data_IF_287888811084
#
_entry.id   IF_287888811084
#
_cell.length_a   1.000
_cell.length_b   1.000
_cell.length_c   1.000
_cell.angle_alpha   90.00
_cell.angle_beta   90.00
_cell.angle_gamma   90.00
#
_symmetry.space_group_name_H-M   'P 1'
#
loop_
_entity.id
_entity.type
_entity.pdbx_description
1 polymer ?
#
# COMPACT_ATOMS: atom_id res chain seq x y z
N UNK A 1 -41.04 -8.73 25.54
CA UNK A 1 -39.57 -7.73 25.20
C UNK A 1 -39.60 -7.63 24.17
N UNK A 2 -39.20 -5.83 24.39
CA UNK A 2 -38.16 -5.36 22.87
C UNK A 2 -37.21 -5.40 22.86
N UNK A 3 -35.98 -6.63 21.32
CA UNK A 3 -34.76 -6.51 21.66
C UNK A 3 -34.51 -5.15 21.26
N UNK A 4 -33.58 -4.89 22.84
CA UNK A 4 -32.82 -3.75 22.15
C UNK A 4 -32.38 -3.62 21.10
N UNK A 5 -32.65 -2.33 20.06
CA UNK A 5 -31.64 -2.54 19.12
C UNK A 5 -30.16 -1.63 19.46
N UNK A 6 -29.64 -2.34 18.51
CA UNK A 6 -27.68 -1.41 18.56
C UNK A 6 -27.99 -0.34 18.37
N UNK A 7 -27.18 0.90 19.13
CA UNK A 7 -27.46 2.26 18.47
C UNK A 7 -26.03 3.09 18.54
N UNK A 8 -25.97 3.82 17.76
CA UNK A 8 -24.41 4.58 17.32
C UNK A 8 -24.57 5.52 17.86
N UNK A 9 -23.53 5.88 18.91
CA UNK A 9 -23.84 6.84 19.97
C UNK A 9 -22.18 7.82 19.25
N UNK A 10 -22.42 9.21 19.52
CA UNK A 10 -21.24 10.47 18.89
C UNK A 10 -21.60 10.62 17.00
N UNK A 11 -21.14 11.50 17.16
CA UNK A 11 -20.72 11.67 15.35
C UNK A 11 -19.10 11.82 14.99
N UNK A 12 -19.01 11.40 13.94
CA UNK A 12 -17.55 10.96 13.54
C UNK A 12 -16.59 12.65 13.53
N UNK A 13 -15.85 12.84 13.99
CA UNK A 13 -15.04 14.22 13.81
C UNK A 13 -13.92 13.86 13.59
N UNK A 14 -12.77 14.98 12.56
CA UNK A 14 -11.71 15.12 12.15
C UNK A 14 -10.73 16.14 12.67
N UNK A 15 -9.97 16.01 13.20
CA UNK A 15 -9.14 17.21 13.97
C UNK A 15 -8.94 18.35 12.68
N UNK A 16 -8.75 19.33 12.67
CA UNK A 16 -8.41 20.61 12.11
C UNK A 16 -8.92 21.63 11.66
N UNK A 17 -8.42 22.96 11.68
CA UNK A 17 -9.53 24.31 11.47
C UNK A 17 -9.53 24.39 9.80
N UNK A 18 -9.28 23.78 9.13
CA UNK A 18 -9.45 23.92 7.61
C UNK A 18 -10.36 22.58 6.81
N UNK A 19 -10.73 21.98 5.96
CA UNK A 19 -11.17 21.29 5.49
C UNK A 19 -9.49 20.29 4.72
N UNK A 20 -8.84 20.83 3.89
CA UNK A 20 -7.69 20.35 4.19
C UNK A 20 -7.24 19.60 4.91
N UNK A 21 -6.79 20.26 5.47
CA UNK A 21 -6.28 19.89 7.21
C UNK A 21 -6.92 18.43 7.49
N UNK A 22 -7.90 18.75 7.62
CA UNK A 22 -9.03 17.55 8.12
C UNK A 22 -8.67 16.40 7.11
N UNK A 23 -8.59 16.51 5.88
CA UNK A 23 -8.20 15.21 4.85
C UNK A 23 -6.99 15.16 4.85
N UNK A 24 -5.82 15.29 5.19
CA UNK A 24 -4.83 15.46 5.48
C UNK A 24 -4.48 14.64 7.09
N UNK A 25 -5.27 14.59 7.53
CA UNK A 25 -4.96 14.19 8.80
C UNK A 25 -5.92 12.81 8.52
N UNK A 26 -7.17 12.67 8.42
CA UNK A 26 -7.72 11.46 8.05
C UNK A 26 -7.20 10.62 7.02
N UNK A 27 -6.26 11.05 6.29
CA UNK A 27 -5.63 9.92 5.04
C UNK A 27 -4.18 9.82 5.18
N UNK A 28 -3.58 10.27 6.32
CA UNK A 28 -2.08 10.49 6.54
C UNK A 28 -1.83 8.82 6.43
N UNK A 29 -1.98 8.14 7.60
CA UNK A 29 -1.97 6.92 7.76
C UNK A 29 -1.33 6.10 5.83
N UNK A 30 -2.25 6.71 4.88
CA UNK A 30 -1.63 6.10 3.74
C UNK A 30 -0.10 6.30 3.67
N UNK A 31 0.49 6.89 3.92
CA UNK A 31 2.08 8.09 4.11
C UNK A 31 2.13 6.39 4.60
N UNK A 32 2.23 5.80 6.10
CA UNK A 32 2.70 4.71 6.63
C UNK A 32 3.01 3.40 6.09
N UNK A 33 1.73 3.01 5.51
CA UNK A 33 1.42 1.99 4.42
C UNK A 33 2.24 2.16 3.33
N UNK A 34 2.75 2.97 2.68
CA UNK A 34 3.87 3.02 1.72
C UNK A 34 5.36 3.16 2.05
N UNK A 35 5.42 3.06 2.94
CA UNK A 35 6.81 3.22 3.69
C UNK A 35 7.21 1.28 3.95
N UNK A 36 5.88 0.64 4.39
CA UNK A 36 5.74 -1.08 4.39
C UNK A 36 5.94 -1.55 3.01
N UNK A 37 5.18 -0.75 2.12
CA UNK A 37 4.95 -1.27 0.84
C UNK A 37 6.01 -1.15 -0.09
N UNK A 38 6.73 -0.30 0.01
CA UNK A 38 8.22 0.31 -0.54
C UNK A 38 9.34 -0.47 0.12
N UNK A 39 9.02 -0.66 0.80
CA UNK A 39 10.41 -1.50 1.89
C UNK A 39 10.35 -3.16 0.77
N UNK A 40 9.09 -3.45 0.96
CA UNK A 40 8.82 -4.90 0.27
C UNK A 40 9.50 -4.63 -0.90
N UNK A 41 8.87 -3.61 -1.75
CA UNK A 41 8.79 -3.73 -3.45
C UNK A 41 10.49 -3.44 -3.62
N UNK A 42 11.17 -2.50 -2.88
CA UNK A 42 12.72 -2.47 -2.92
C UNK A 42 13.05 -3.25 -2.31
N UNK A 43 13.36 -4.00 -1.17
CA UNK A 43 14.32 -4.42 -1.02
C UNK A 43 13.81 -5.86 -0.50
N UNK A 44 12.77 -6.88 -0.42
CA UNK A 44 12.60 -8.14 0.01
C UNK A 44 13.08 -9.02 -0.48
N UNK A 45 12.60 -8.45 -2.17
CA UNK A 45 12.87 -9.58 -3.10
C UNK A 45 14.82 -10.05 -3.39
N UNK A 46 15.63 -8.53 -3.03
CA UNK A 46 17.28 -8.64 -3.06
C UNK A 46 17.40 -9.52 -1.69
N UNK A 47 16.98 -8.74 -0.80
CA UNK A 47 16.93 -9.65 0.84
C UNK A 47 16.65 -11.31 1.02
N UNK A 48 16.05 -11.47 0.43
CA UNK A 48 15.76 -12.98 0.16
C UNK A 48 17.04 -13.84 -1.04
N UNK A 49 17.15 -12.99 -2.10
CA UNK A 49 18.23 -13.44 -3.18
C UNK A 49 19.12 -13.22 -2.13
N UNK A 50 19.90 -12.61 -1.98
CA UNK A 50 21.12 -12.73 -0.54
C UNK A 50 21.78 -13.63 0.34
N UNK A 51 20.34 -13.67 0.77
CA UNK A 51 20.06 -14.87 1.83
C UNK A 51 20.83 -16.64 1.18
N UNK A 52 19.97 -16.50 -0.36
CA UNK A 52 20.63 -17.43 -1.11
C UNK A 52 19.31 -18.31 -1.19
N UNK A 53 18.17 -17.74 -1.37
CA UNK A 53 16.87 -18.44 -1.86
C UNK A 53 16.97 -18.15 -3.58
N UNK A 54 16.62 -19.49 -3.98
CA UNK A 54 16.53 -19.31 -5.65
C UNK A 54 15.68 -18.78 -5.92
N UNK A 55 15.12 -18.12 -7.05
CA UNK A 55 14.27 -17.20 -8.20
C UNK A 55 13.15 -18.06 -7.71
N UNK A 56 13.03 -19.64 -8.13
CA UNK A 56 11.95 -20.19 -8.20
C UNK A 56 11.28 -20.27 -7.47
N UNK A 57 11.66 -19.89 -5.93
CA UNK A 57 10.49 -20.50 -4.96
C UNK A 57 10.82 -19.10 -3.97
N UNK A 58 11.25 -18.00 -4.45
CA UNK A 58 11.02 -16.56 -4.25
C UNK A 58 9.67 -16.35 -4.98
N UNK A 59 9.24 -16.54 -5.98
CA UNK A 59 8.10 -16.82 -6.98
C UNK A 59 6.68 -17.35 -5.98
N UNK A 60 7.23 -18.36 -5.18
CA UNK A 60 6.28 -18.89 -4.46
C UNK A 60 6.07 -17.73 -3.00
N UNK A 61 7.09 -17.16 -2.95
CA UNK A 61 6.70 -16.50 -1.51
C UNK A 61 5.62 -15.18 -2.05
N UNK A 62 6.15 -14.80 -2.83
CA UNK A 62 5.32 -13.74 -3.40
C UNK A 62 3.58 -14.01 -3.67
N UNK A 63 3.41 -15.66 -3.61
CA UNK A 63 1.85 -15.89 -3.55
C UNK A 63 1.43 -15.36 -2.14
N UNK A 64 1.95 -14.76 -1.02
CA UNK A 64 1.61 -14.29 0.09
C UNK A 64 0.79 -12.69 -0.31
N UNK A 65 1.55 -12.24 -0.97
CA UNK A 65 0.51 -10.73 -1.43
C UNK A 65 -0.68 -10.31 -1.49
N UNK A 66 -1.09 -11.55 -3.05
CA UNK A 66 -2.19 -11.55 -3.05
C UNK A 66 -3.27 -12.42 -2.61
N UNK A 67 -2.84 -13.36 -2.53
CA UNK A 67 -3.35 -14.54 -0.87
C UNK A 67 -3.80 -13.85 0.52
N UNK A 68 -2.67 -13.02 0.96
CA UNK A 68 -3.45 -12.05 1.94
C UNK A 68 -4.34 -11.09 1.58
N UNK A 69 -4.55 -10.09 0.68
CA UNK A 69 -5.35 -9.67 0.33
C UNK A 69 -6.78 -9.87 -0.37
N UNK A 70 -6.59 -11.39 -0.52
CA UNK A 70 -8.15 -11.75 -0.99
C UNK A 70 -8.28 -12.04 0.37
N UNK A 71 -7.77 -12.66 1.84
CA UNK A 71 -8.34 -13.11 2.58
C UNK A 71 -8.81 -12.07 3.43
N UNK A 72 -7.45 -11.13 4.01
CA UNK A 72 -7.48 -10.47 4.98
C UNK A 72 -8.37 -9.29 4.80
N UNK A 73 -8.76 -8.31 3.82
CA UNK A 73 -9.15 -7.58 3.07
C UNK A 73 -10.80 -7.43 4.31
N UNK A 74 -11.96 -8.82 3.01
CA UNK A 74 -12.89 -9.22 4.13
C UNK A 74 -12.98 -9.70 5.49
N UNK A 75 -12.45 -10.50 5.78
CA UNK A 75 -12.72 -10.80 7.35
C UNK A 75 -11.89 -9.68 8.07
N UNK A 76 -10.95 -8.87 7.99
CA UNK A 76 -10.90 -7.73 8.90
C UNK A 76 -11.95 -6.68 8.73
N UNK A 77 -13.08 -6.71 7.61
CA UNK A 77 -13.71 -5.46 7.58
C UNK A 77 -14.80 -5.93 8.01
N UNK A 78 -15.58 -7.59 8.53
CA UNK A 78 -16.62 -7.93 9.16
C UNK A 78 -16.38 -7.64 11.11
N UNK A 79 -15.26 -8.28 11.33
CA UNK A 79 -14.08 -8.88 12.38
C UNK A 79 -14.62 -7.23 12.68
N UNK A 80 -14.15 -5.77 12.33
CA UNK A 80 -13.36 -4.47 12.86
C UNK A 80 -15.25 -4.02 12.47
N UNK A 81 -16.30 -4.44 11.67
CA UNK A 81 -17.68 -3.82 11.62
C UNK A 81 -18.94 -4.06 13.02
N UNK A 82 -18.22 -5.30 13.57
CA UNK A 82 -18.85 -6.07 14.99
C UNK A 82 -17.94 -5.17 16.14
N UNK A 83 -16.80 -4.43 16.14
CA UNK A 83 -16.22 -3.79 17.50
C UNK A 83 -16.97 -3.04 18.28
N UNK A 84 -17.06 -3.23 19.21
CA UNK A 84 -17.59 -2.65 20.92
C UNK A 84 -16.82 -1.85 21.21
N UNK A 85 -15.73 -1.69 21.03
CA UNK A 85 -14.70 -0.71 21.62
C UNK A 85 -14.74 0.87 21.67
N UNK A 86 -14.45 1.07 23.09
CA UNK A 86 -14.33 2.59 23.33
C UNK A 86 -13.72 3.69 22.29
N UNK A 87 -12.60 3.03 21.86
CA UNK A 87 -11.71 3.75 20.68
C UNK A 87 -12.42 3.77 19.60
N UNK A 88 -13.71 3.38 19.30
CA UNK A 88 -14.42 3.13 17.92
C UNK A 88 -14.11 1.48 17.30
N UNK A 89 -14.73 1.79 15.94
CA UNK A 89 -15.05 0.42 15.37
C UNK A 89 -13.68 0.31 14.63
N UNK A 90 -12.83 1.01 13.91
CA UNK A 90 -11.71 0.78 13.12
C UNK A 90 -10.28 0.66 14.09
N UNK A 91 -9.97 2.00 14.72
CA UNK A 91 -8.63 2.23 15.40
C UNK A 91 -8.22 1.39 16.21
N UNK A 92 -8.85 0.35 16.71
CA UNK A 92 -8.30 -0.79 17.36
C UNK A 92 -7.47 -1.81 16.65
N UNK A 93 -8.22 -2.14 15.49
CA UNK A 93 -7.55 -3.01 15.15
C UNK A 93 -6.60 -2.43 13.40
N UNK A 94 -6.43 -1.08 13.46
CA UNK A 94 -5.59 -0.45 12.72
C UNK A 94 -4.34 -0.08 13.83
N UNK A 95 -4.36 -0.06 15.28
CA UNK A 95 -3.37 0.33 16.06
C UNK A 95 -2.62 -1.59 15.98
N UNK A 96 -3.65 -2.62 16.13
CA UNK A 96 -3.10 -3.59 16.60
C UNK A 96 -2.31 -4.02 15.23
N UNK A 97 -2.64 -4.32 14.04
CA UNK A 97 -1.96 -4.22 12.84
C UNK A 97 -0.50 -3.78 12.64
N UNK A 98 -0.79 -2.21 13.57
CA UNK A 98 0.28 -1.80 12.90
C UNK A 98 1.27 -2.14 14.07
N UNK A 99 1.14 -2.34 15.25
CA UNK A 99 2.48 -3.16 16.03
C UNK A 99 2.82 -4.14 15.41
N UNK A 100 1.35 -5.07 14.70
CA UNK A 100 2.34 -6.09 14.43
C UNK A 100 3.02 -6.31 13.13
N UNK A 101 2.56 -5.36 12.54
CA UNK A 101 4.03 -4.52 10.77
C UNK A 101 5.20 -4.17 12.02
N UNK A 102 5.16 -3.36 12.41
CA UNK A 102 6.47 -2.49 13.22
C UNK A 102 7.27 -4.07 14.16
N UNK A 103 6.58 -5.18 14.48
CA UNK A 103 6.78 -6.25 14.36
C UNK A 103 7.78 -7.04 13.83
N UNK A 104 7.37 -7.25 12.34
CA UNK A 104 7.69 -7.84 11.66
C UNK A 104 8.56 -6.99 10.78
N UNK A 105 8.69 -5.70 10.42
CA UNK A 105 9.56 -5.11 10.00
C UNK A 105 10.85 -5.07 10.71
N UNK A 106 10.61 -4.93 11.95
CA UNK A 106 12.39 -5.21 12.68
C UNK A 106 12.75 -6.65 13.03
N UNK A 107 11.39 -7.52 12.69
CA UNK A 107 11.98 -9.47 12.79
C UNK A 107 12.63 -9.69 11.33
N UNK A 108 11.96 -9.06 10.19
CA UNK A 108 12.31 -8.98 9.03
C UNK A 108 14.36 -8.49 8.78
N UNK A 109 14.45 -7.48 9.28
CA UNK A 109 15.77 -6.79 9.58
C UNK A 109 17.35 -7.65 10.51
N UNK A 110 16.58 -8.02 11.44
CA UNK A 110 17.36 -9.11 12.12
C UNK A 110 17.02 -10.29 12.08
N UNK A 111 16.35 -11.15 11.24
CA UNK A 111 16.28 -11.89 11.24
C UNK A 111 17.83 -13.16 11.53
N UNK A 112 18.67 -12.39 10.45
CA UNK A 112 19.91 -13.54 11.20
C UNK A 112 20.27 -13.60 11.78
N UNK A 113 20.29 -12.54 12.63
CA UNK A 113 20.82 -12.46 14.40
C UNK A 113 19.80 -12.91 15.19
N UNK A 114 18.44 -13.10 15.00
CA UNK A 114 17.72 -13.77 16.37
C UNK A 114 17.67 -15.00 15.87
N UNK A 115 17.93 -15.58 14.54
CA UNK A 115 18.45 -17.03 14.53
C UNK A 115 19.67 -17.52 14.95
N UNK A 116 20.42 -16.37 15.24
CA UNK A 116 21.93 -16.45 15.41
C UNK A 116 21.79 -17.31 16.96
N UNK A 117 20.94 -16.38 17.40
CA UNK A 117 20.76 -16.85 18.88
C UNK A 117 20.41 -17.82 19.76
N UNK A 118 19.82 -18.91 18.77
CA UNK A 118 19.24 -20.07 18.86
C UNK A 118 20.22 -21.09 17.89
N UNK A 119 20.47 -21.11 17.11
CA UNK A 119 21.57 -21.75 16.45
C UNK A 119 22.63 -21.47 15.85
N UNK A 120 23.66 -22.40 16.18
CA UNK A 120 24.90 -21.76 16.01
C UNK A 120 25.57 -22.63 14.90
N UNK A 121 24.83 -23.50 14.32
CA UNK A 121 25.72 -24.32 12.83
C UNK A 121 25.23 -23.74 11.56
N UNK A 122 26.40 -23.23 11.27
CA UNK A 122 26.26 -22.09 10.30
C UNK A 122 25.72 -22.64 8.91
N UNK A 123 25.31 -23.81 8.47
CA UNK A 123 24.54 -24.58 7.43
C UNK A 123 23.06 -23.72 7.96
N UNK A 124 22.51 -24.97 8.82
CA UNK A 124 21.25 -24.91 9.82
C UNK A 124 20.70 -23.02 9.75
N UNK A 125 21.28 -22.51 10.65
CA UNK A 125 21.47 -21.12 10.51
C UNK A 125 21.09 -20.25 9.44
N UNK A 126 21.56 -20.64 8.30
CA UNK A 126 21.24 -19.98 6.82
C UNK A 126 19.89 -20.42 6.84
N UNK A 127 19.53 -21.79 6.55
CA UNK A 127 18.45 -22.24 6.31
C UNK A 127 17.58 -21.92 7.28
N UNK A 128 17.46 -21.82 8.32
CA UNK A 128 16.89 -21.42 9.88
C UNK A 128 16.31 -20.04 9.69
N UNK A 129 17.54 -18.85 9.02
CA UNK A 129 17.28 -17.67 8.43
C UNK A 129 16.13 -17.36 7.46
N UNK A 130 16.54 -17.95 6.07
CA UNK A 130 15.62 -18.31 4.98
C UNK A 130 14.33 -18.61 5.40
N UNK A 131 13.81 -19.70 6.05
CA UNK A 131 12.58 -20.36 6.63
C UNK A 131 12.01 -18.80 7.70
N UNK A 132 12.95 -18.11 8.42
CA UNK A 132 12.33 -17.49 9.13
C UNK A 132 12.06 -16.04 8.48
N UNK A 133 12.93 -15.63 7.83
CA UNK A 133 12.12 -14.42 6.67
C UNK A 133 11.28 -14.72 5.66
N UNK A 134 10.91 -16.12 5.07
CA UNK A 134 9.28 -16.41 4.31
C UNK A 134 8.72 -16.17 5.18
N UNK A 135 8.47 -16.57 6.51
CA UNK A 135 7.19 -16.90 7.29
C UNK A 135 7.09 -15.15 7.41
N UNK A 136 7.98 -14.70 7.77
CA UNK A 136 7.63 -13.09 8.55
C UNK A 136 6.91 -12.15 6.88
N UNK A 137 7.62 -12.36 5.82
CA UNK A 137 7.35 -11.49 4.87
C UNK A 137 5.71 -11.98 4.79
N UNK A 138 5.27 -13.41 4.64
CA UNK A 138 3.40 -14.03 4.51
C UNK A 138 3.01 -13.13 6.24
N UNK A 139 3.06 -13.30 7.18
CA UNK A 139 2.98 -12.72 8.19
C UNK A 139 2.86 -10.89 8.03
N UNK A 140 3.63 -10.48 7.56
CA UNK A 140 4.06 -9.14 7.36
C UNK A 140 2.77 -8.49 6.40
N UNK A 141 2.95 -9.11 5.12
CA UNK A 141 1.30 -9.17 3.71
C UNK A 141 0.02 -9.62 4.80
N UNK A 142 -0.11 -10.09 5.22
CA UNK A 142 -1.15 -10.22 5.84
C UNK A 142 -1.80 -9.06 6.80
N UNK A 143 -0.59 -8.92 7.71
CA UNK A 143 -0.82 -7.61 8.75
C UNK A 143 -0.57 -6.16 8.32
N UNK A 144 -0.05 -6.41 7.36
CA UNK A 144 -0.07 -4.94 6.48
C UNK A 144 -1.50 -4.78 5.94
N UNK A 145 -2.12 -5.94 4.79
CA UNK A 145 -2.91 -5.85 4.53
C UNK A 145 -4.53 -5.54 6.17
N UNK A 146 -4.19 -5.97 6.99
CA UNK A 146 -5.21 -5.59 8.17
C UNK A 146 -5.47 -4.24 8.56
N UNK A 147 -3.50 -3.02 8.16
CA UNK A 147 -3.77 -2.44 8.36
C UNK A 147 -4.58 -1.04 7.27
N UNK A 148 -4.10 -1.67 5.83
CA UNK A 148 -4.69 -0.85 4.92
C UNK A 148 -6.24 -1.13 4.60
N UNK A 149 -6.72 -2.40 4.78
CA UNK A 149 -8.27 -2.14 4.77
C UNK A 149 -8.71 -1.41 6.28
N UNK A 150 -8.35 -1.51 7.26
CA UNK A 150 -8.96 -0.87 7.97
C UNK A 150 -9.20 1.19 8.33
N UNK A 151 -7.03 0.66 7.71
CA UNK A 151 -7.25 2.49 7.39
C UNK A 151 -8.50 3.39 6.23
N UNK A 152 -8.55 2.46 4.73
CA UNK A 152 -9.67 2.91 4.26
C UNK A 152 -11.16 3.07 4.80
N UNK A 153 -11.45 1.67 5.10
CA UNK A 153 -12.96 1.74 5.75
C UNK A 153 -13.02 3.00 6.46
N UNK A 154 -12.12 3.32 7.69
CA UNK A 154 -12.15 4.55 8.27
C UNK A 154 -11.82 5.80 7.46
N UNK A 155 -11.64 6.07 6.09
CA UNK A 155 -11.73 7.12 5.46
C UNK A 155 -13.53 7.23 4.63
N UNK A 156 -13.70 5.77 4.82
CA UNK A 156 -15.33 5.81 4.22
C UNK A 156 -16.05 6.14 5.07
N UNK A 157 -15.80 5.49 6.24
CA UNK A 157 -16.80 5.66 7.28
C UNK A 157 -16.94 7.27 8.08
N UNK A 158 -15.70 7.93 7.77
CA UNK A 158 -15.93 9.29 8.44
C UNK A 158 -16.39 10.25 7.85
N UNK A 159 -16.69 10.52 6.45
CA UNK A 159 -16.27 11.10 5.43
C UNK A 159 -18.27 10.85 5.23
N UNK A 160 -18.65 12.17 5.15
CA UNK A 160 -20.09 11.90 4.25
C UNK A 160 -20.36 11.50 2.56
N UNK A 161 -21.08 10.77 1.96
CA UNK A 161 -21.19 10.68 0.72
C UNK A 161 -20.53 11.29 -0.12
N UNK A 162 -20.93 12.66 0.11
CA UNK A 162 -20.68 14.03 -1.15
C UNK A 162 -19.10 14.14 -0.88
N UNK A 163 -18.52 13.63 0.13
CA UNK A 163 -16.71 14.10 0.16
C UNK A 163 -16.68 12.84 0.27
N UNK A 164 -16.35 11.49 -0.06
CA UNK A 164 -15.76 10.61 -0.47
C UNK A 164 -15.38 10.55 -1.35
N UNK A 165 -15.84 10.87 -2.66
CA UNK A 165 -14.74 10.79 -3.70
C UNK A 165 -13.70 11.92 -3.25
N UNK A 166 -13.84 12.78 -2.79
CA UNK A 166 -12.65 14.11 -2.48
C UNK A 166 -11.56 12.91 -1.94
N UNK A 167 -12.00 12.72 -0.58
CA UNK A 167 -11.41 11.21 0.14
C UNK A 167 -10.69 10.41 0.21
N UNK A 168 -10.90 9.92 -1.11
CA UNK A 168 -10.48 8.74 -2.34
C UNK A 168 -9.35 9.64 -3.13
N UNK A 169 -9.46 11.14 -3.36
CA UNK A 169 -8.33 11.77 -4.18
C UNK A 169 -7.41 11.97 -3.02
N UNK A 170 -7.52 12.26 -1.74
CA UNK A 170 -6.72 12.81 -0.59
C UNK A 170 -6.22 11.28 -0.31
N UNK A 171 -6.58 10.33 -0.40
CA UNK A 171 -5.86 9.03 -0.28
C UNK A 171 -4.90 8.77 -1.13
N UNK A 172 -4.76 8.69 -2.83
CA UNK A 172 -4.35 8.74 -3.82
C UNK A 172 -3.39 9.77 -3.64
N UNK A 173 -3.43 11.25 -3.00
CA UNK A 173 -2.05 12.24 -2.84
C UNK A 173 -1.11 11.72 -1.68
N UNK A 174 -1.94 11.45 -0.43
CA UNK A 174 -1.18 10.55 0.23
C UNK A 174 -0.23 9.48 -0.15
N UNK A 175 -0.65 8.53 -0.43
CA UNK A 175 -0.08 7.01 -1.17
C UNK A 175 1.03 8.19 -2.42
N UNK A 176 1.00 8.86 -3.02
CA UNK A 176 2.27 9.31 -3.97
C UNK A 176 3.21 9.81 -3.28
N UNK A 177 2.90 10.81 -1.95
CA UNK A 177 3.97 11.43 -0.76
C UNK A 177 4.70 10.03 -0.41
N UNK A 178 3.96 8.79 0.48
CA UNK A 178 4.43 8.03 1.35
C UNK A 178 5.65 7.03 0.16
N UNK A 179 4.48 7.16 -0.98
CA UNK A 179 6.08 6.40 -2.21
C UNK A 179 7.31 7.44 -2.39
N UNK A 180 7.19 8.42 -2.94
CA UNK A 180 8.35 9.47 -3.05
C UNK A 180 9.10 9.57 -1.81
N UNK A 181 8.83 9.77 -0.18
CA UNK A 181 9.41 9.61 1.01
C UNK A 181 10.58 8.57 1.30
N UNK A 182 9.10 7.40 0.76
CA UNK A 182 9.98 6.02 1.33
C UNK A 182 11.56 6.21 0.41
N UNK A 183 11.13 5.87 -1.19
CA UNK A 183 12.14 5.31 -2.04
C UNK A 183 12.89 6.59 -2.05
N UNK A 184 12.92 8.03 -1.98
CA UNK A 184 14.01 9.26 -1.38
C UNK A 184 14.40 8.40 -0.60
N UNK A 185 14.36 7.78 0.94
CA UNK A 185 15.25 7.91 2.08
C UNK A 185 16.05 6.31 1.13
N UNK A 186 15.44 5.46 0.77
CA UNK A 186 16.30 4.53 0.53
C UNK A 186 17.04 4.39 -0.92
N UNK A 187 17.13 5.64 -1.42
CA UNK A 187 18.16 6.46 -2.59
C UNK A 187 19.15 6.89 -1.53
N UNK A 188 18.97 7.22 -0.49
CA UNK A 188 19.87 7.80 0.39
C UNK A 188 21.23 6.90 0.47
N UNK A 189 22.71 7.19 1.07
CA UNK A 189 23.33 6.45 1.89
C UNK A 189 23.01 6.67 3.45
N UNK A 190 22.28 5.89 3.45
CA UNK A 190 21.93 5.69 4.68
C UNK A 190 22.83 5.33 6.14
N UNK A 191 24.14 4.77 5.39
CA UNK A 191 25.14 3.95 6.46
C UNK A 191 26.11 5.55 6.40
N UNK A 192 26.14 6.60 5.78
CA UNK A 192 26.76 7.28 5.95
C UNK A 192 26.26 8.63 6.76
N UNK A 193 24.89 8.83 6.66
CA UNK A 193 24.05 9.39 7.46
C UNK A 193 23.58 9.55 9.08
N UNK A 194 23.29 8.51 8.89
CA UNK A 194 23.30 7.84 10.47
C UNK A 194 24.03 6.56 11.28
N UNK A 195 25.65 6.41 10.49
CA UNK A 195 26.25 5.56 11.06
C UNK A 195 25.51 3.94 11.75
N UNK A 196 25.89 3.90 12.82
CA UNK A 196 25.36 2.44 13.48
C UNK A 196 24.43 2.43 14.48
N UNK A 197 23.95 3.68 14.14
CA UNK A 197 22.78 4.08 15.23
C UNK A 197 21.30 3.20 15.07
N UNK A 198 20.83 3.03 13.89
CA UNK A 198 19.78 2.30 13.50
C UNK A 198 20.25 0.97 12.95
N UNK A 199 21.03 0.44 13.21
CA UNK A 199 21.69 -0.78 12.63
C UNK A 199 22.76 -0.88 11.74
N UNK A 200 23.21 -2.18 11.39
CA UNK A 200 24.92 -2.04 10.52
C UNK A 200 24.36 -1.74 9.06
N UNK A 201 23.47 -2.52 8.53
CA UNK A 201 23.49 -2.56 7.35
C UNK A 201 21.94 -1.37 7.12
N UNK A 202 22.42 -0.97 5.40
CA UNK A 202 21.09 -0.37 4.95
C UNK A 202 20.19 -0.85 5.52
N UNK A 203 19.40 -2.20 4.79
CA UNK A 203 18.30 -2.80 4.94
C UNK A 203 17.49 -2.54 6.06
N UNK A 204 18.35 -2.90 7.55
CA UNK A 204 18.09 -2.67 8.96
C UNK A 204 17.02 -1.46 9.13
N UNK A 205 18.30 0.06 8.50
CA UNK A 205 17.61 1.41 8.65
C UNK A 205 16.58 1.38 8.15
N UNK A 206 16.34 1.11 6.50
CA UNK A 206 14.94 1.34 5.78
C UNK A 206 13.79 0.44 6.96
N UNK A 207 14.08 -0.60 7.02
CA UNK A 207 12.84 -1.74 8.36
C UNK A 207 12.99 -0.80 9.30
N UNK A 208 13.91 0.10 10.01
CA UNK A 208 13.42 0.94 11.23
C UNK A 208 12.56 2.28 11.00
N UNK A 209 13.34 2.70 9.73
CA UNK A 209 12.48 3.66 9.55
C UNK A 209 11.25 3.65 8.67
N UNK A 210 10.86 2.29 8.50
CA UNK A 210 9.72 2.23 8.00
C UNK A 210 8.76 2.24 9.16
N UNK A 211 9.13 1.19 10.04
CA UNK A 211 8.73 0.72 11.45
C UNK A 211 8.27 1.94 11.99
N UNK A 212 9.00 3.43 12.00
CA UNK A 212 8.66 4.63 13.04
C UNK A 212 7.67 5.20 12.11
N UNK A 213 8.29 5.23 10.24
CA UNK A 213 6.86 5.75 9.65
C UNK A 213 5.42 5.24 10.16
N UNK A 214 5.01 4.12 10.41
CA UNK A 214 4.58 3.48 10.18
C UNK A 214 3.46 3.85 11.57
N UNK A 215 3.79 3.31 12.64
CA UNK A 215 3.62 3.92 14.30
C UNK A 215 3.61 5.46 13.99
N UNK A 216 3.93 6.43 13.84
CA UNK A 216 3.73 7.71 13.61
C UNK A 216 2.71 8.22 12.71
N UNK A 217 2.30 7.71 11.45
CA UNK A 217 1.30 7.98 10.34
C UNK A 217 0.31 7.68 11.47
N UNK A 218 -0.08 6.31 11.46
CA UNK A 218 -1.33 5.72 12.17
C UNK A 218 -1.38 6.15 13.56
N UNK A 219 -0.58 6.61 14.33
CA UNK A 219 -0.90 7.39 15.58
C UNK A 219 -1.63 8.30 15.22
N UNK A 220 -1.25 9.17 14.40
CA UNK A 220 -1.46 10.61 14.20
C UNK A 220 -3.01 10.10 13.28
N UNK A 221 -3.38 9.03 12.47
CA UNK A 221 -4.27 9.42 12.18
C UNK A 221 -6.04 8.64 13.38
N UNK A 222 -4.89 8.10 13.98
CA UNK A 222 -5.73 7.53 15.12
C UNK A 222 -5.78 8.30 16.00
N UNK A 223 -4.94 9.32 16.41
CA UNK A 223 -5.08 10.87 17.42
C UNK A 223 -6.32 11.64 16.51
N UNK A 224 -5.80 11.81 15.26
CA UNK A 224 -6.95 13.06 14.75
C UNK A 224 -8.41 12.81 14.44
N UNK A 225 -8.94 11.13 14.16
CA UNK A 225 -10.29 10.95 14.06
C UNK A 225 -11.16 10.34 15.05
N UNK A 226 -11.84 10.97 15.25
CA UNK A 226 -12.98 10.50 16.62
C UNK A 226 -13.70 9.76 15.82
N UNK A 227 -13.82 8.69 16.08
CA UNK A 227 -15.09 7.75 15.36
C UNK A 227 -16.85 7.29 16.07
N UNK A 228 -17.19 7.38 15.43
CA UNK A 228 -18.48 6.51 16.16
C UNK A 228 -18.70 5.05 17.27
N UNK A 229 -19.33 5.22 18.29
CA UNK A 229 -18.87 3.99 18.95
C UNK A 229 -20.50 3.08 18.70
N UNK A 230 -19.93 2.05 18.65
CA UNK A 230 -21.42 0.79 18.40
C UNK A 230 -21.75 0.65 19.89
N UNK A 231 -23.21 1.16 20.47
CA UNK A 231 -23.25 0.76 21.84
C UNK A 231 -24.42 -0.67 21.40
N UNK A 232 -24.42 -1.75 22.17
CA UNK A 232 -24.91 -2.69 21.87
C UNK A 232 -25.41 -3.22 23.28
N UNK A 233 -26.74 -3.24 23.59
CA UNK A 233 -27.30 -2.87 24.76
C UNK A 233 -27.28 -4.38 25.21
N UNK A 234 -26.42 -5.14 25.13
CA UNK A 234 -26.13 -6.70 25.71
C UNK A 234 -27.19 -8.03 25.10
N UNK A 235 -28.23 -7.00 24.54
CA UNK A 235 -28.96 -7.93 23.86
C UNK A 235 -28.37 -8.91 22.58
N UNK A 236 -27.33 -8.39 21.91
CA UNK A 236 -26.48 -9.43 21.00
C UNK A 236 -25.53 -10.16 21.53
N UNK A 237 -26.18 -11.97 22.15
CA UNK A 237 -25.32 -13.00 21.84
C UNK A 237 -24.56 -12.68 20.53
N UNK A 238 -23.48 -12.79 20.81
CA UNK A 238 -22.08 -12.80 20.15
C UNK A 238 -22.75 -14.53 19.00
N UNK A 239 -23.35 -14.03 17.86
CA UNK A 239 -23.73 -15.50 17.36
C UNK A 239 -22.72 -15.66 16.86
N UNK A 240 -22.18 -16.87 17.24
CA UNK A 240 -21.18 -17.45 17.24
C UNK A 240 -20.51 -17.69 15.83
N UNK A 241 -21.24 -16.81 14.80
CA UNK A 241 -21.38 -17.15 13.18
C UNK A 241 -19.45 -16.94 13.09
N UNK A 242 -19.16 -18.24 12.86
CA UNK A 242 -17.52 -18.47 13.28
C UNK A 242 -17.48 -17.40 11.60
N UNK A 243 -16.05 -17.99 11.15
CA UNK A 243 -15.31 -17.76 10.13
C UNK A 243 -16.08 -18.37 8.41
N UNK A 244 -16.85 -19.21 8.88
CA UNK A 244 -17.57 -20.47 7.73
C UNK A 244 -18.86 -19.75 6.70
N UNK A 245 -19.42 -18.87 7.95
CA UNK A 245 -20.70 -18.53 7.42
C UNK A 245 -20.18 -17.34 6.44
N UNK A 246 -19.66 -16.18 6.84
CA UNK A 246 -18.54 -15.73 6.57
C UNK A 246 -17.85 -15.52 4.67
N UNK A 247 -17.07 -16.68 5.19
CA UNK A 247 -16.45 -17.16 3.46
C UNK A 247 -17.48 -17.72 2.77
N UNK A 248 -18.46 -18.39 2.77
CA UNK A 248 -19.90 -18.49 2.32
C UNK A 248 -20.09 -17.72 1.78
N UNK A 249 -20.29 -16.32 2.43
CA UNK A 249 -21.24 -15.35 2.26
C UNK A 249 -20.02 -14.65 0.94
N UNK A 250 -18.93 -14.57 1.56
CA UNK A 250 -18.02 -13.65 0.28
C UNK A 250 -17.94 -14.66 -0.83
N UNK A 251 -18.34 -16.31 -0.66
CA UNK A 251 -17.91 -16.61 -1.79
C UNK A 251 -19.21 -16.91 -3.12
N UNK A 252 -20.41 -16.63 -2.57
CA UNK A 252 -22.04 -16.01 -2.67
C UNK A 252 -22.40 -14.62 -3.69
N UNK A 253 -21.37 -13.75 -2.76
CA UNK A 253 -21.51 -12.50 -3.23
C UNK A 253 -20.83 -12.32 -4.44
N UNK A 254 -19.50 -13.44 -4.57
CA UNK A 254 -18.50 -13.16 -5.84
C UNK A 254 -19.05 -13.78 -7.02
N UNK A 255 -19.57 -15.02 -6.90
CA UNK A 255 -20.35 -15.48 -8.16
C UNK A 255 -21.18 -14.84 -8.31
N UNK A 256 -22.23 -13.98 -8.02
CA UNK A 256 -23.58 -13.44 -7.85
C UNK A 256 -23.22 -11.47 -7.98
N UNK A 257 -22.00 -11.57 -9.03
CA UNK A 257 -21.73 -9.91 -8.43
C UNK A 257 -22.66 -9.70 -10.44
N UNK A 258 -23.18 -8.15 -10.05
CA UNK A 258 -24.03 -7.39 -11.32
C UNK A 258 -22.95 -7.55 -12.37
N UNK A 259 -23.55 -7.26 -13.80
CA UNK A 259 -22.25 -7.77 -14.26
C UNK A 259 -21.13 -6.55 -14.78
N UNK A 260 -21.73 -5.12 -14.30
CA UNK A 260 -21.02 -3.97 -14.40
C UNK A 260 -19.94 -3.74 -13.87
N UNK A 261 -20.21 -4.72 -12.12
CA UNK A 261 -18.82 -4.75 -11.10
C UNK A 261 -17.91 -6.42 -11.17
N UNK A 262 -18.51 -6.86 -12.16
CA UNK A 262 -17.68 -8.05 -12.67
C UNK A 262 -17.26 -8.09 -13.95
N UNK A 263 -17.11 -7.06 -14.17
CA UNK A 263 -16.17 -6.56 -15.56
C UNK A 263 -15.13 -5.69 -15.01
N UNK A 264 -15.41 -4.45 -13.97
CA UNK A 264 -14.24 -4.18 -13.41
C UNK A 264 -13.39 -5.00 -12.71
N UNK A 265 -13.78 -6.19 -12.32
CA UNK A 265 -13.08 -7.03 -11.46
C UNK A 265 -12.34 -7.95 -12.43
N UNK A 266 -12.61 -8.32 -13.89
CA UNK A 266 -11.75 -8.76 -14.74
C UNK A 266 -10.79 -7.91 -15.40
N UNK A 267 -11.03 -6.47 -15.82
CA UNK A 267 -10.19 -5.98 -16.44
C UNK A 267 -9.21 -5.85 -14.83
N UNK A 268 -9.33 -5.71 -13.75
CA UNK A 268 -8.42 -5.33 -12.76
C UNK A 268 -7.40 -6.83 -12.75
N UNK A 269 -8.49 -7.81 -12.39
CA UNK A 269 -7.50 -8.83 -12.28
C UNK A 269 -6.98 -9.20 -13.75
N UNK A 270 -6.85 -8.73 -15.06
CA UNK A 270 -5.62 -8.88 -16.08
C UNK A 270 -4.68 -7.95 -16.54
N UNK A 271 -4.83 -6.46 -15.36
CA UNK A 271 -3.91 -5.95 -15.37
C UNK A 271 -3.24 -5.73 -14.03
N UNK A 272 -3.34 -6.84 -13.25
CA UNK A 272 -2.15 -7.00 -11.80
C UNK A 272 -1.17 -7.90 -12.18
N UNK A 273 -1.81 -8.83 -13.61
CA UNK A 273 -1.21 -10.15 -13.77
C UNK A 273 0.26 -8.99 -14.36
N UNK A 274 0.21 -7.62 -14.85
CA UNK A 274 1.28 -6.92 -15.36
C UNK A 274 1.79 -6.33 -14.43
N UNK A 275 0.88 -5.47 -13.67
CA UNK A 275 1.70 -4.73 -12.63
C UNK A 275 2.80 -5.36 -11.45
N UNK A 276 2.21 -6.97 -10.95
CA UNK A 276 2.96 -7.60 -9.55
C UNK A 276 4.02 -8.07 -10.07
N UNK A 277 4.63 -8.24 -11.51
CA UNK A 277 6.46 -8.67 -11.47
C UNK A 277 6.91 -7.21 -11.95
N UNK A 278 6.33 -5.69 -12.43
CA UNK A 278 7.38 -4.69 -11.91
C UNK A 278 7.47 -4.29 -10.63
N UNK A 279 6.24 -4.10 -9.80
CA UNK A 279 6.46 -4.29 -8.36
C UNK A 279 7.43 -4.40 -7.63
N UNK A 280 7.53 -6.18 -7.67
CA UNK A 280 7.71 -6.74 -6.93
C UNK A 280 9.39 -7.33 -7.36
N UNK A 281 9.83 -7.25 -8.62
CA UNK A 281 11.14 -7.56 -9.33
C UNK A 281 11.70 -6.62 -9.90
N UNK A 282 10.77 -5.36 -10.36
CA UNK A 282 11.27 -4.39 -10.66
C UNK A 282 12.23 -3.42 -10.38
N UNK A 283 12.87 -3.58 -8.27
CA UNK A 283 14.33 -3.02 -7.88
C UNK A 283 15.22 -3.91 -8.40
N UNK A 284 14.80 -5.29 -8.03
CA UNK A 284 15.70 -6.50 -8.38
C UNK A 284 16.53 -6.51 -10.30
N UNK A 285 15.83 -6.06 -10.94
CA UNK A 285 15.87 -5.82 -12.17
C UNK A 285 16.84 -4.77 -12.49
N UNK A 286 16.31 -3.56 -12.11
CA UNK A 286 17.32 -2.06 -12.22
C UNK A 286 18.69 -2.62 -11.89
N UNK A 287 18.81 -3.16 -9.96
CA UNK A 287 20.03 -3.55 -9.22
C UNK A 287 20.90 -4.88 -10.62
N UNK A 288 20.48 -5.84 -11.18
CA UNK A 288 20.83 -6.26 -11.95
C UNK A 288 21.97 -5.84 -13.13
N UNK A 289 21.04 -4.96 -13.87
CA UNK A 289 21.21 -4.02 -14.49
C UNK A 289 22.40 -3.02 -14.05
N UNK A 290 22.48 -2.60 -13.08
CA UNK A 290 23.39 -1.58 -12.52
C UNK A 290 24.76 -2.27 -11.88
N UNK A 291 24.58 -3.72 -11.47
CA UNK A 291 25.54 -4.21 -11.00
C UNK A 291 26.50 -4.71 -12.43
N UNK A 292 26.15 -4.97 -13.08
CA UNK A 292 26.46 -5.60 -14.82
C UNK A 292 27.35 -4.46 -15.30
N UNK A 293 26.80 -3.21 -15.35
CA UNK A 293 27.10 -2.08 -16.08
C UNK A 293 27.88 -1.06 -15.37
N UNK A 294 28.37 -0.99 -13.69
CA UNK A 294 28.33 0.17 -13.37
C UNK A 294 29.48 -0.19 -12.10
N UNK A 295 29.30 -1.18 -11.76
CA UNK A 295 29.47 -2.09 -10.19
C UNK A 295 31.08 -1.36 -10.15
N UNK A 296 31.60 -0.68 -9.71
CA UNK A 296 33.08 -0.61 -9.26
C UNK A 296 33.69 -1.62 -8.61
N UNK A 297 34.61 -2.36 -8.77
CA UNK A 297 35.18 -3.25 -8.16
C UNK A 297 34.98 -3.53 -6.54
N UNK A 298 34.63 -3.05 -5.66
CA UNK A 298 34.10 -2.29 -4.35
C UNK A 298 33.83 -3.56 -3.25
N UNK A 299 34.12 -4.04 -2.30
CA UNK A 299 33.28 -4.43 -1.21
C UNK A 299 31.98 -4.13 -0.56
N UNK A 300 31.49 -3.52 -1.16
CA UNK A 300 30.11 -2.95 -1.06
C UNK A 300 28.95 -3.96 -1.08
N UNK A 301 28.23 -4.37 -0.19
CA UNK A 301 27.23 -5.08 -0.07
C UNK A 301 26.06 -5.12 -0.99
N UNK A 302 26.42 -5.98 -1.76
CA UNK A 302 25.31 -6.30 -2.61
C UNK A 302 24.14 -5.76 -2.82
N UNK A 303 23.30 -6.17 -1.71
CA UNK A 303 22.28 -5.91 -1.25
C UNK A 303 21.84 -4.59 -1.07
N UNK A 304 22.84 -3.53 -0.71
CA UNK A 304 23.04 -2.37 -0.46
C UNK A 304 22.98 -1.70 -1.30
N UNK A 305 23.23 -1.78 -2.39
CA UNK A 305 23.85 -1.39 -3.93
C UNK A 305 22.17 -1.73 -4.91
N UNK A 306 21.72 -2.60 -4.80
CA UNK A 306 20.85 -2.94 -5.47
C UNK A 306 19.46 -2.22 -4.89
N UNK A 307 19.16 -2.55 -3.71
CA UNK A 307 18.59 -1.45 -3.38
C UNK A 307 18.39 -0.18 -2.85
N UNK A 308 19.26 0.13 -3.13
CA UNK A 308 19.76 1.86 -3.79
C UNK A 308 19.75 2.35 -4.77
N UNK A 309 19.67 1.37 -5.90
CA UNK A 309 19.62 1.46 -7.82
C UNK A 309 18.19 1.08 -7.45
N UNK A 310 17.23 0.63 -7.06
CA UNK A 310 16.28 0.12 -7.04
C UNK A 310 14.99 1.61 -6.48
N UNK A 311 16.11 1.43 -5.19
CA UNK A 311 15.15 3.03 -4.74
C UNK A 311 14.75 4.29 -5.43
N UNK A 312 16.12 4.24 -6.49
CA UNK A 312 16.81 5.65 -7.35
C UNK A 312 15.45 5.53 -8.53
N UNK A 313 15.52 4.34 -9.06
CA UNK A 313 14.13 3.94 -10.26
C UNK A 313 12.65 4.22 -9.78
N UNK A 314 12.58 3.75 -8.53
CA UNK A 314 11.49 3.69 -8.24
C UNK A 314 10.88 5.40 -7.35
N UNK A 315 11.94 6.20 -6.70
CA UNK A 315 11.19 7.71 -6.75
C UNK A 315 11.26 8.28 -7.98
N UNK A 316 11.97 8.13 -9.20
CA UNK A 316 11.40 8.56 -10.58
C UNK A 316 10.48 8.45 -11.23
N UNK A 317 10.09 6.85 -10.71
CA UNK A 317 8.63 6.73 -11.19
C UNK A 317 7.52 6.79 -10.12
N UNK A 318 7.87 7.39 -8.78
CA UNK A 318 6.90 8.11 -7.50
C UNK A 318 6.76 9.73 -8.34
N UNK A 319 7.91 10.26 -8.81
CA UNK A 319 7.83 11.60 -9.22
C UNK A 319 6.75 11.34 -10.30
N UNK A 320 6.67 11.28 -11.30
CA UNK A 320 5.71 10.93 -12.62
C UNK A 320 4.57 10.70 -12.05
N UNK A 321 4.11 9.32 -11.53
CA UNK A 321 2.67 9.28 -10.51
C UNK A 321 2.73 10.51 -9.88
N UNK A 322 3.13 10.52 -8.83
CA UNK A 322 2.67 11.73 -8.33
C UNK A 322 2.24 13.29 -9.01
N UNK A 323 3.07 13.50 -9.92
CA UNK A 323 2.90 14.52 -10.81
C UNK A 323 1.84 14.45 -11.87
N UNK A 324 1.26 13.18 -12.31
CA UNK A 324 0.58 12.69 -12.82
C UNK A 324 -0.70 12.75 -12.14
N UNK A 325 -0.76 12.59 -11.35
CA UNK A 325 -1.94 12.46 -10.06
C UNK A 325 -2.24 13.59 -10.01
N UNK A 326 -1.89 14.85 -9.96
CA UNK A 326 -1.99 16.21 -9.59
C UNK A 326 -2.81 16.90 -11.02
N UNK A 327 -1.64 16.27 -11.75
CA UNK A 327 -2.61 17.22 -13.62
C UNK A 327 -3.41 16.51 -13.79
N UNK A 328 -3.16 14.55 -13.98
CA UNK A 328 -4.64 14.45 -14.65
C UNK A 328 -5.49 15.09 -14.21
N UNK A 329 -6.14 15.14 -13.83
CA UNK A 329 -7.64 15.35 -13.16
C UNK A 329 -7.85 16.86 -13.57
N UNK A 330 -6.96 17.61 -14.40
CA UNK A 330 -7.20 18.97 -15.41
C UNK A 330 -7.25 18.77 -16.66
N UNK A 331 -7.11 17.42 -17.09
CA UNK A 331 -6.43 17.39 -18.71
C UNK A 331 -7.86 16.20 -19.35
N UNK A 332 -8.11 15.36 -17.93
CA UNK A 332 -9.17 14.48 -18.15
C UNK A 332 -11.03 15.19 -17.79
N UNK A 333 -11.87 14.81 -18.25
CA UNK A 333 -12.90 15.12 -18.67
C UNK A 333 -13.87 14.91 -17.14
N UNK A 334 -14.36 15.10 -16.32
CA UNK A 334 -14.75 15.11 -14.81
C UNK A 334 -16.12 13.86 -15.58
N UNK A 335 -16.35 12.80 -14.48
CA UNK A 335 -17.62 12.16 -14.90
C UNK A 335 -19.21 13.36 -14.58
N UNK A 336 -18.89 14.33 -13.75
CA UNK A 336 -19.95 14.82 -13.63
C UNK A 336 -20.05 16.15 -14.54
N UNK A 337 -19.39 16.34 -15.60
CA UNK A 337 -19.77 17.29 -16.35
C UNK A 337 -19.96 16.53 -17.32
N UNK A 338 -20.64 15.37 -17.65
CA UNK A 338 -21.74 14.67 -18.78
C UNK A 338 -22.97 15.46 -18.30
N UNK A 339 -23.28 15.75 -16.91
CA UNK A 339 -24.60 16.52 -16.87
C UNK A 339 -24.83 18.09 -17.17
N UNK A 340 -23.48 18.68 -17.70
CA UNK A 340 -24.11 19.79 -17.57
C UNK A 340 -23.71 20.27 -19.97
N UNK A 341 -24.68 20.91 -20.38
CA UNK A 341 -24.44 20.72 -21.76
C UNK A 341 -22.79 22.21 -21.70
N UNK A 342 -22.15 21.66 -22.62
CA UNK A 342 -20.74 21.91 -22.94
C UNK A 342 -20.77 23.46 -23.01
N UNK A 343 -20.42 23.99 -22.47
CA UNK A 343 -19.36 25.72 -22.53
C UNK A 343 -18.25 25.28 -22.27
N UNK A 344 -17.17 25.26 -23.63
CA UNK A 344 -15.93 25.43 -23.19
C UNK A 344 -15.60 27.00 -23.75
N UNK A 345 -14.80 27.73 -22.45
CA UNK A 345 -14.33 28.73 -22.50
C UNK A 345 -13.14 28.92 -23.94
N UNK A 346 -13.81 30.18 -24.85
CA UNK A 346 -12.97 29.97 -25.83
C UNK A 346 -11.37 30.16 -25.68
N UNK A 347 -10.36 29.62 -26.29
CA UNK A 347 -8.80 30.23 -25.84
C UNK A 347 -8.39 31.64 -25.83
N UNK A 348 -7.78 32.01 -25.09
CA UNK A 348 -6.95 33.27 -25.64
C UNK A 348 -6.53 33.15 -27.08
N UNK A 349 -6.62 34.35 -27.66
CA UNK A 349 -6.22 34.64 -28.85
C UNK A 349 -4.79 34.24 -29.49
N UNK A 350 -3.69 34.08 -28.38
CA UNK A 350 -2.57 34.00 -28.86
C UNK A 350 -2.34 32.29 -28.67
N UNK A 351 -3.22 31.36 -27.88
CA UNK A 351 -3.21 30.25 -28.20
C UNK A 351 -4.03 29.16 -28.96
N UNK A 352 -5.25 30.22 -30.08
CA UNK A 352 -5.64 29.25 -31.16
C UNK A 352 -5.23 28.46 -31.96
N UNK A 353 -3.49 29.19 -32.39
CA UNK A 353 -3.02 28.49 -33.34
C UNK A 353 -2.48 26.69 -32.95
N UNK A 354 -2.33 26.55 -31.47
CA UNK A 354 -1.74 25.63 -30.60
C UNK A 354 -3.02 24.82 -30.16
N UNK A 355 -4.38 24.99 -30.15
CA UNK A 355 -5.56 25.10 -29.61
C UNK A 355 -6.43 24.65 -30.93
N UNK A 356 -6.09 23.70 -31.18
CA UNK A 356 -6.83 22.62 -32.42
C UNK A 356 -8.01 22.04 -31.31
N UNK A 357 -9.19 21.91 -31.46
CA UNK A 357 -10.59 21.24 -30.44
C UNK A 357 -9.84 20.32 -29.82
N UNK A 358 -9.20 20.90 -28.17
CA UNK A 358 -8.70 19.71 -27.67
C UNK A 358 -9.80 19.09 -26.91
N UNK A 359 -10.76 17.97 -27.03
CA UNK A 359 -11.82 17.45 -26.59
C UNK A 359 -10.76 16.66 -25.61
N UNK A 360 -10.69 17.02 -24.28
CA UNK A 360 -10.87 16.48 -22.83
C UNK A 360 -10.53 14.38 -23.29
N UNK A 361 -9.94 13.88 -23.22
CA UNK A 361 -10.27 12.61 -23.11
C UNK A 361 -10.99 12.12 -21.82
N UNK A 362 -12.15 11.54 -22.01
CA UNK A 362 -12.75 10.76 -21.29
C UNK A 362 -12.06 9.77 -20.11
N UNK A 363 -12.51 9.71 -19.28
CA UNK A 363 -11.81 8.87 -18.18
C UNK A 363 -11.17 7.33 -18.53
N UNK A 364 -12.31 7.09 -19.50
CA UNK A 364 -11.78 4.99 -20.08
C UNK A 364 -11.31 5.27 -21.15
N UNK A 365 -11.46 6.38 -22.01
CA UNK A 365 -9.74 6.96 -22.89
C UNK A 365 -8.23 6.43 -22.37
N UNK A 366 -8.58 7.79 -21.15
CA UNK A 366 -7.32 7.57 -20.63
C UNK A 366 -6.48 6.69 -19.81
N UNK A 367 -7.60 5.98 -19.54
CA UNK A 367 -7.42 4.43 -18.81
C UNK A 367 -6.59 3.76 -20.13
N UNK A 368 -7.43 3.36 -20.36
CA UNK A 368 -6.86 2.64 -21.74
C UNK A 368 -5.66 2.68 -22.06
N UNK A 369 -5.45 4.09 -22.09
CA UNK A 369 -4.50 4.69 -23.21
C UNK A 369 -2.85 4.36 -22.09
N UNK A 370 -3.33 4.15 -20.81
CA UNK A 370 -2.22 4.50 -19.75
C UNK A 370 -1.95 3.13 -19.71
N UNK A 371 -3.08 2.07 -19.80
CA UNK A 371 -2.76 0.93 -19.83
C UNK A 371 -1.96 -0.12 -20.56
N UNK A 372 -2.54 0.26 -22.16
CA UNK A 372 -1.72 0.24 -23.47
C UNK A 372 -0.16 0.77 -23.63
N UNK A 373 0.50 1.81 -22.90
CA UNK A 373 1.55 2.46 -22.75
C UNK A 373 2.41 1.40 -21.66
N UNK A 374 1.68 1.08 -20.34
CA UNK A 374 2.40 0.20 -19.88
C UNK A 374 2.91 -1.42 -20.55
N UNK A 375 1.44 -1.69 -21.22
CA UNK A 375 1.69 -2.84 -21.87
C UNK A 375 3.47 -2.74 -23.33
N UNK A 376 3.13 -2.03 -23.61
CA UNK A 376 4.11 -1.45 -24.85
C UNK A 376 5.51 -1.06 -23.98
N UNK A 377 5.70 -1.21 -22.79
CA UNK A 377 6.84 -0.60 -21.89
C UNK A 377 7.38 -1.90 -21.42
N UNK A 378 6.35 -2.89 -20.99
CA UNK A 378 7.23 -4.07 -20.91
C UNK A 378 7.02 -5.50 -21.34
N UNK A 379 6.77 -5.05 -22.83
CA UNK A 379 6.74 -6.08 -24.18
C UNK A 379 8.52 -5.73 -24.43
N UNK A 380 8.86 -4.26 -24.40
CA UNK A 380 10.16 -3.85 -24.64
C UNK A 380 11.14 -4.13 -23.68
N UNK A 381 10.69 -4.19 -21.95
CA UNK A 381 11.72 -4.35 -20.62
C UNK A 381 12.91 -5.43 -21.45
N UNK A 382 12.71 -6.66 -22.28
CA UNK A 382 13.57 -7.65 -22.47
C UNK A 382 15.02 -7.33 -22.87
N UNK A 383 14.57 -6.32 -23.82
CA UNK A 383 15.54 -5.86 -24.83
C UNK A 383 16.54 -4.94 -24.30
N UNK A 384 16.43 -4.16 -23.15
CA UNK A 384 16.69 -3.30 -22.57
C UNK A 384 18.02 -4.06 -21.69
#
# INVERSE_FOLDING_TARGET
MAAGTASWVGQPRVKGSSEPVQMALLTFSMIGLQFCWGTEMTYATPYLLSLGLSKSRLSLVWVAGPLSGLVMQPVIGMVSDKSNSKYGRRRPFMAMGTVAVVFCLLLLGWTGEVVGLFVKDPELKREATIALAVVDIYVLDFVINIAQSTCRALVVDTLPIEKQQLGSAWVSRMIGVGHMMMYGIGALDLEAIFGDFLGDTQFKKVCVIAAIAMAVAQGTSCWAVHERVLVSDGSLKSSNEGLLPVLKQIYSTTINLPPRIHAICMVQFWSWIGWFPFLFYGSTWVGEIFLRTEAPGGKVDALTDVGRAGSIAFIVFAMISFGSSIVLPWIIESPEDDDKPGYTPRPPQGLQTVAGEFTKPTLLTAWKLGCATFASAMIFAPFV
#
